data_IF_031268719471
#
_entry.id   IF_031268719471
#
_cell.length_a   1.000
_cell.length_b   1.000
_cell.length_c   1.000
_cell.angle_alpha   90.00
_cell.angle_beta   90.00
_cell.angle_gamma   90.00
#
_symmetry.space_group_name_H-M   'P 1'
#
loop_
_entity.id
_entity.type
_entity.pdbx_description
1 polymer ?
#
# COMPACT_ATOMS: atom_id res chain seq x y z
N UNK A 1 -8.29 -8.33 -4.25
CA UNK A 1 -7.48 -7.46 -3.20
C UNK A 1 -7.72 -7.15 -1.88
N UNK A 2 -9.05 -6.48 -2.18
CA UNK A 2 -10.06 -5.90 -1.20
C UNK A 2 -10.40 -6.60 0.21
N UNK A 3 -11.09 -7.98 -0.38
CA UNK A 3 -11.35 -8.53 0.91
C UNK A 3 -9.88 -9.62 1.68
N UNK A 4 -8.64 -9.64 1.50
CA UNK A 4 -7.81 -9.81 1.86
C UNK A 4 -7.50 -8.28 2.93
N UNK A 5 -7.19 -7.04 2.69
CA UNK A 5 -7.00 -5.96 3.17
C UNK A 5 -8.19 -5.75 4.31
N UNK A 6 -9.08 -6.28 4.27
CA UNK A 6 -10.52 -5.78 4.98
C UNK A 6 -10.55 -7.23 6.21
N UNK A 7 -10.39 -8.01 5.77
CA UNK A 7 -10.51 -9.10 6.63
C UNK A 7 -9.24 -9.77 7.10
N UNK A 8 -8.26 -9.51 6.53
CA UNK A 8 -7.18 -10.46 7.45
C UNK A 8 -5.86 -9.44 8.24
N UNK A 9 -5.62 -10.06 9.28
CA UNK A 9 -5.03 -9.01 10.42
C UNK A 9 -3.15 -9.32 9.90
N UNK A 10 -2.79 -10.80 9.12
CA UNK A 10 -1.75 -10.91 8.25
C UNK A 10 -1.66 -11.85 7.10
N UNK A 11 -0.56 -11.32 6.32
CA UNK A 11 -0.43 -11.93 5.04
C UNK A 11 0.84 -12.77 4.99
N UNK A 12 0.80 -13.70 4.36
CA UNK A 12 1.80 -14.36 4.13
C UNK A 12 1.99 -14.63 2.84
N UNK A 13 2.94 -14.17 1.81
CA UNK A 13 3.16 -14.11 0.49
C UNK A 13 4.49 -15.51 -0.16
N UNK A 14 3.61 -15.99 -1.02
CA UNK A 14 4.15 -17.50 -1.36
C UNK A 14 5.30 -17.38 -2.54
N UNK A 15 6.54 -17.30 -3.21
CA UNK A 15 7.03 -17.52 -4.70
C UNK A 15 8.00 -18.74 -4.53
N UNK A 16 7.76 -19.40 -5.51
CA UNK A 16 8.72 -20.76 -5.80
C UNK A 16 8.56 -21.73 -4.68
N UNK A 17 7.50 -22.02 -3.72
CA UNK A 17 7.01 -22.91 -2.88
C UNK A 17 7.49 -22.46 -1.36
N UNK A 18 8.21 -21.15 -1.69
CA UNK A 18 9.14 -20.73 -0.26
C UNK A 18 8.22 -19.08 0.21
N UNK A 19 8.16 -18.60 1.50
CA UNK A 19 7.46 -17.46 1.96
C UNK A 19 8.51 -16.84 1.42
N UNK A 20 8.15 -15.42 0.81
CA UNK A 20 8.90 -14.56 0.46
C UNK A 20 9.12 -13.08 0.89
N UNK A 21 7.31 -13.33 1.74
CA UNK A 21 7.49 -12.42 2.80
C UNK A 21 6.31 -12.64 3.51
N UNK A 22 5.89 -12.27 4.67
CA UNK A 22 4.82 -12.33 5.92
C UNK A 22 5.07 -10.78 6.40
N UNK A 23 3.63 -10.49 7.21
CA UNK A 23 3.54 -9.25 8.02
C UNK A 23 2.35 -9.13 8.27
N UNK A 24 1.85 -7.50 8.55
CA UNK A 24 0.49 -6.62 8.65
C UNK A 24 0.51 -6.76 7.04
N UNK A 25 -1.52 -6.53 6.98
CA UNK A 25 -1.51 -5.81 5.63
C UNK A 25 -0.93 -4.86 5.30
N UNK A 26 -0.74 -3.55 5.93
CA UNK A 26 0.36 -2.50 5.91
C UNK A 26 1.41 -2.96 5.75
N UNK A 27 2.18 -3.60 6.33
CA UNK A 27 4.01 -3.96 5.72
C UNK A 27 3.65 -4.61 3.90
N UNK A 28 3.12 -6.20 3.99
CA UNK A 28 3.12 -6.42 3.03
C UNK A 28 2.55 -5.36 1.86
N UNK A 29 1.28 -4.59 2.31
CA UNK A 29 0.84 -3.84 0.81
C UNK A 29 2.02 -2.63 0.60
N UNK A 30 2.65 -2.16 1.84
CA UNK A 30 3.98 -1.23 1.34
C UNK A 30 4.61 -1.86 0.56
N UNK A 31 5.34 -2.87 0.27
CA UNK A 31 5.48 -3.51 -1.02
C UNK A 31 5.15 -3.78 -2.28
N UNK A 32 4.01 -2.99 -2.31
CA UNK A 32 3.40 -2.88 -3.78
C UNK A 32 4.01 -3.15 -5.45
N UNK A 33 5.43 -2.67 -5.39
CA UNK A 33 5.94 -2.73 -6.67
C UNK A 33 6.66 -4.63 -6.60
N UNK A 34 6.97 -4.85 -5.33
CA UNK A 34 7.29 -6.08 -5.14
C UNK A 34 6.52 -7.82 -5.61
N UNK A 35 5.08 -7.28 -4.87
CA UNK A 35 4.11 -7.95 -5.37
C UNK A 35 3.56 -8.04 -6.29
N UNK A 36 3.71 -6.93 -7.33
CA UNK A 36 3.06 -6.42 -8.55
C UNK A 36 4.37 -7.38 -9.81
N UNK A 37 5.63 -7.30 -9.74
CA UNK A 37 6.87 -8.07 -9.99
C UNK A 37 6.56 -9.71 -9.79
N UNK A 38 5.97 -10.40 -8.65
CA UNK A 38 5.65 -11.37 -8.25
C UNK A 38 4.43 -11.73 -9.17
N UNK A 39 3.21 -11.10 -9.81
CA UNK A 39 2.23 -11.46 -10.71
C UNK A 39 1.14 -10.80 -9.59
N UNK A 40 1.38 -10.65 -8.31
CA UNK A 40 0.27 -10.94 -7.60
C UNK A 40 -0.16 -8.82 -7.51
N UNK A 41 -1.80 -9.15 -7.43
CA UNK A 41 -2.28 -7.47 -7.43
C UNK A 41 -2.22 -7.21 -5.60
N UNK A 42 -2.44 -5.81 -6.06
CA UNK A 42 -2.61 -5.55 -4.62
C UNK A 42 -3.90 -4.54 -4.56
N UNK A 43 -4.64 -3.45 -3.41
CA UNK A 43 -5.48 -3.27 -2.96
C UNK A 43 -5.40 -1.67 -3.93
N UNK A 44 -6.46 -1.13 -4.82
CA UNK A 44 -6.14 0.34 -5.30
C UNK A 44 -5.85 0.99 -4.50
N UNK A 45 -6.05 1.42 -3.46
CA UNK A 45 -5.11 2.56 -2.53
C UNK A 45 -3.93 2.57 -2.33
N UNK A 46 -3.75 1.17 -2.14
CA UNK A 46 -2.40 0.87 -1.84
C UNK A 46 -0.99 1.23 -3.13
N UNK A 47 -2.21 0.53 -4.80
CA UNK A 47 -1.33 1.17 -5.58
C UNK A 47 -1.48 2.59 -6.09
N UNK A 48 -2.18 3.30 -5.76
CA UNK A 48 -2.38 4.85 -5.93
C UNK A 48 -1.61 5.17 -5.25
N UNK A 49 -1.10 5.05 -3.42
CA UNK A 49 -0.55 5.53 -2.85
C UNK A 49 1.19 5.47 -2.99
N UNK A 50 1.63 4.40 -3.53
CA UNK A 50 2.83 3.87 -4.05
C UNK A 50 3.32 4.65 -5.80
N UNK A 51 2.26 4.78 -6.62
CA UNK A 51 2.47 5.71 -7.83
C UNK A 51 2.44 7.44 -7.15
N UNK A 52 1.78 7.78 -6.11
CA UNK A 52 2.19 9.15 -5.47
C UNK A 52 3.64 9.19 -5.34
N UNK A 53 3.92 8.33 -3.92
CA UNK A 53 5.89 8.12 -3.96
C UNK A 53 6.46 8.02 -4.59
N UNK A 54 6.28 7.56 -5.80
CA UNK A 54 7.24 7.46 -6.92
C UNK A 54 7.12 8.68 -7.97
N UNK A 55 5.97 9.57 -7.71
CA UNK A 55 6.02 10.81 -8.30
C UNK A 55 6.41 11.75 -7.51
N UNK A 56 7.29 11.61 -6.24
CA UNK A 56 8.60 12.57 -5.54
C UNK A 56 7.13 13.32 -4.49
N UNK A 57 5.65 12.53 -3.94
CA UNK A 57 4.69 12.76 -3.12
C UNK A 57 5.11 12.43 -1.83
N UNK A 58 5.09 12.90 -0.70
CA UNK A 58 5.84 12.14 0.74
C UNK A 58 4.33 11.77 1.23
N UNK A 59 3.92 10.48 0.37
CA UNK A 59 2.87 9.81 1.46
C UNK A 59 3.00 8.65 2.09
N UNK A 60 2.47 8.73 3.05
CA UNK A 60 3.24 7.87 4.19
C UNK A 60 2.77 6.17 3.61
N UNK A 61 4.10 5.80 4.22
CA UNK A 61 3.93 3.97 3.62
C UNK A 61 3.22 3.52 3.97
N UNK A 62 2.77 1.95 3.63
CA UNK A 62 1.49 0.95 4.61
C UNK A 62 0.05 1.51 4.42
N UNK A 63 -0.10 2.46 3.32
CA UNK A 63 -1.61 3.34 3.12
C UNK A 63 -2.67 1.95 2.02
N UNK A 64 -3.20 1.27 2.68
CA UNK A 64 -4.09 0.31 1.60
C UNK A 64 -5.26 0.12 1.28
N UNK A 65 -6.33 1.53 2.19
CA UNK A 65 -7.59 1.73 2.12
C UNK A 65 -8.04 2.71 1.50
N UNK A 66 -9.00 3.09 1.51
CA UNK A 66 -9.37 4.43 0.57
C UNK A 66 -9.28 5.33 1.23
N UNK A 67 -10.38 5.09 2.77
CA UNK A 67 -10.02 6.01 3.89
C UNK A 67 -9.10 6.83 4.17
N UNK A 68 -8.11 5.65 4.28
CA UNK A 68 -6.80 6.23 5.06
C UNK A 68 -5.86 6.97 3.57
N UNK A 69 -5.98 6.60 2.60
CA UNK A 69 -5.70 7.49 1.24
C UNK A 69 -6.05 8.83 1.04
N UNK A 70 -7.58 9.00 1.32
CA UNK A 70 -8.37 9.93 1.45
C UNK A 70 -7.96 11.16 2.83
N UNK A 71 -7.75 10.24 3.77
CA UNK A 71 -7.33 11.09 5.45
C UNK A 71 -5.72 11.60 4.73
N UNK A 72 -4.77 10.66 4.32
CA UNK A 72 -3.65 11.38 3.64
C UNK A 72 -3.55 12.63 2.47
N UNK A 73 -4.47 12.72 1.63
CA UNK A 73 -4.71 13.07 0.35
C UNK A 73 -4.89 14.55 1.17
N UNK A 74 -5.87 14.53 2.31
CA UNK A 74 -6.62 15.81 2.49
C UNK A 74 -5.16 16.76 3.27
N UNK A 75 -4.33 15.71 4.29
CA UNK A 75 -3.26 16.09 5.24
C UNK A 75 -1.99 16.46 4.32
N UNK A 76 -1.56 16.36 3.06
CA UNK A 76 -1.06 16.51 2.18
C UNK A 76 -1.01 18.15 1.68
N UNK A 77 -2.88 18.26 1.34
CA UNK A 77 -3.33 19.37 0.67
C UNK A 77 -3.26 20.70 1.88
N UNK A 78 -3.31 20.70 3.05
CA UNK A 78 -3.28 21.32 4.06
C UNK A 78 -1.50 21.26 4.42
N UNK A 79 -0.82 20.91 3.87
CA UNK A 79 0.93 20.90 4.65
C UNK A 79 1.12 21.87 3.20
N UNK A 80 0.83 21.62 2.34
CA UNK A 80 1.04 22.55 1.00
C UNK A 80 0.62 23.40 0.41
N UNK A 81 -0.15 24.58 1.76
CA UNK A 81 -0.72 25.18 1.83
C UNK A 81 -0.36 26.82 2.41
N UNK A 82 0.80 26.06 3.53
CA UNK A 82 1.79 26.77 3.92
C UNK A 82 2.86 27.10 3.65
N UNK A 83 3.80 26.91 2.16
CA UNK A 83 4.54 27.24 1.41
C UNK A 83 3.98 28.19 0.49
#
# INVERSE_FOLDING_TARGET
MEDIASNCERIAVFDRARIAMQGEPAEVFARAKELNAMGLDVPQAAQVAALLRERGIAVTAGIYTVDALVAEAIALKEGGRDA
#
